data_IF_581629746789
#
_entry.id   IF_581629746789
#
_cell.length_a   1.000
_cell.length_b   1.000
_cell.length_c   1.000
_cell.angle_alpha   90.00
_cell.angle_beta   90.00
_cell.angle_gamma   90.00
#
_symmetry.space_group_name_H-M   'P 1'
#
loop_
_entity.id
_entity.type
_entity.pdbx_description
1 polymer ?
#
# COMPACT_ATOMS: atom_id res chain seq x y z
N UNK A 1 -4.24 2.21 15.34
CA UNK A 1 -4.96 3.01 13.59
C UNK A 1 -5.83 2.13 13.58
N UNK A 2 -6.75 2.51 12.57
CA UNK A 2 -7.51 1.81 11.80
C UNK A 2 -7.32 0.77 11.13
N UNK A 3 -7.75 -0.37 10.47
CA UNK A 3 -6.55 -1.22 9.43
C UNK A 3 -7.07 -0.86 8.04
N UNK A 4 -6.50 -0.49 6.97
CA UNK A 4 -6.74 -0.24 5.70
C UNK A 4 -8.17 -1.03 5.04
N UNK A 5 -8.71 -0.23 4.28
CA UNK A 5 -9.26 -0.96 3.52
C UNK A 5 -10.00 -0.69 1.77
N UNK A 6 -10.00 -1.35 1.25
CA UNK A 6 -10.50 -1.12 -0.06
C UNK A 6 -11.96 -2.20 -0.49
N UNK A 7 -12.91 -1.31 -0.02
CA UNK A 7 -14.11 -1.84 -0.70
C UNK A 7 -15.30 -1.47 -1.68
N UNK A 8 -16.43 -1.64 -2.83
CA UNK A 8 -17.09 -1.03 -3.59
C UNK A 8 -18.49 -1.11 -2.30
N UNK A 9 -19.30 0.45 -3.11
CA UNK A 9 -19.86 0.82 -2.61
C UNK A 9 -21.26 0.17 -3.67
N UNK A 10 -22.58 0.51 -3.25
CA UNK A 10 -23.26 0.27 -4.09
C UNK A 10 -23.77 0.38 -5.48
N UNK A 11 -22.85 1.54 -5.72
CA UNK A 11 -22.98 1.76 -7.03
C UNK A 11 -21.69 1.45 -7.64
N UNK A 12 -20.70 0.73 -7.69
CA UNK A 12 -19.28 -0.20 -7.33
C UNK A 12 -18.32 0.61 -7.68
N UNK A 13 -18.47 1.82 -7.39
CA UNK A 13 -17.44 2.95 -6.59
C UNK A 13 -15.98 2.15 -5.72
N UNK A 14 -14.91 2.18 -6.07
CA UNK A 14 -13.94 1.84 -5.11
C UNK A 14 -14.02 3.18 -3.51
N UNK A 15 -14.03 2.55 -2.50
CA UNK A 15 -13.78 3.63 -1.22
C UNK A 15 -12.72 2.84 -0.60
N UNK A 16 -11.72 3.73 0.07
CA UNK A 16 -11.24 3.80 1.24
C UNK A 16 -11.14 4.23 2.65
N UNK A 17 -10.93 3.60 3.73
CA UNK A 17 -10.88 3.92 5.05
C UNK A 17 -10.15 5.25 4.97
N UNK A 18 -8.90 5.59 4.28
CA UNK A 18 -8.13 6.67 4.15
C UNK A 18 -9.07 8.17 3.39
N UNK A 19 -10.06 7.61 2.32
CA UNK A 19 -10.36 8.44 1.48
C UNK A 19 -11.64 8.73 2.75
N UNK A 20 -12.59 7.80 3.46
CA UNK A 20 -13.38 8.71 4.22
C UNK A 20 -12.82 9.57 5.13
N UNK A 21 -11.60 9.27 5.51
CA UNK A 21 -11.12 9.92 6.49
C UNK A 21 -10.60 11.66 6.21
N UNK A 22 -10.60 11.36 4.90
CA UNK A 22 -10.13 13.22 4.23
C UNK A 22 -11.06 14.14 4.53
N UNK A 23 -12.39 13.95 5.02
CA UNK A 23 -13.34 14.93 5.63
C UNK A 23 -13.00 15.53 7.09
N UNK A 24 -12.00 15.15 7.65
CA UNK A 24 -11.24 15.05 8.73
C UNK A 24 -12.56 15.56 10.27
N UNK A 25 -13.23 14.07 9.65
CA UNK A 25 -14.56 13.96 11.09
C UNK A 25 -14.21 12.51 11.62
N UNK A 26 -14.86 12.53 12.62
CA UNK A 26 -14.60 10.87 13.17
C UNK A 26 -16.04 10.23 12.36
N UNK A 27 -15.25 8.67 12.03
CA UNK A 27 -16.29 8.30 11.42
C UNK A 27 -16.93 6.63 12.01
N UNK A 28 -18.27 6.34 12.00
CA UNK A 28 -18.47 4.75 12.61
C UNK A 28 -18.55 3.97 11.35
N UNK A 29 -17.90 3.37 11.37
CA UNK A 29 -17.64 1.85 10.35
C UNK A 29 -19.17 1.09 11.57
N UNK A 30 -20.33 0.37 10.82
CA UNK A 30 -20.97 -0.49 11.17
C UNK A 30 -20.75 -1.42 10.44
N UNK A 31 -20.90 -2.71 10.88
CA UNK A 31 -20.58 -4.24 10.21
C UNK A 31 -22.01 -5.08 10.23
N UNK A 32 -23.36 -5.05 9.62
CA UNK A 32 -24.50 -5.55 9.54
C UNK A 32 -24.32 -7.02 8.37
N UNK A 33 -25.41 -7.48 8.66
CA UNK A 33 -25.98 -8.36 7.86
C UNK A 33 -27.49 -8.21 7.76
N UNK A 34 -27.85 -8.58 6.41
CA UNK A 34 -29.30 -8.14 6.19
C UNK A 34 -30.46 -8.91 7.06
N UNK A 35 -30.07 -10.32 7.76
CA UNK A 35 -30.78 -11.09 8.34
C UNK A 35 -30.58 -10.45 9.91
N UNK A 36 -30.28 -9.12 10.52
CA UNK A 36 -29.64 -8.67 11.73
C UNK A 36 -30.73 -7.96 12.21
N UNK A 37 -31.80 -8.22 12.39
CA UNK A 37 -33.01 -7.50 12.93
C UNK A 37 -32.34 -6.05 13.68
N UNK A 38 -31.36 -6.40 14.96
CA UNK A 38 -31.09 -5.57 15.70
C UNK A 38 -30.45 -4.70 15.58
N UNK A 39 -29.86 -4.86 13.90
CA UNK A 39 -28.53 -3.79 13.42
C UNK A 39 -29.87 -2.70 12.89
N UNK A 40 -31.11 -2.91 12.07
CA UNK A 40 -31.90 -1.79 11.48
C UNK A 40 -32.07 -1.11 12.65
N UNK A 41 -32.36 -1.02 14.48
CA UNK A 41 -32.40 -0.12 15.39
C UNK A 41 -31.44 0.15 15.12
N UNK A 42 -30.22 0.27 15.49
CA UNK A 42 -29.10 0.84 15.78
C UNK A 42 -28.65 1.75 14.38
N UNK A 43 -28.72 0.95 13.37
CA UNK A 43 -28.31 2.34 12.41
C UNK A 43 -29.60 3.02 12.20
N UNK A 44 -30.90 3.49 12.58
CA UNK A 44 -31.73 4.23 12.72
C UNK A 44 -31.51 5.12 13.81
N UNK A 45 -31.10 4.99 15.01
CA UNK A 45 -29.95 5.37 16.03
C UNK A 45 -29.04 6.58 15.72
N UNK A 46 -28.25 5.97 14.54
CA UNK A 46 -26.77 6.49 13.71
C UNK A 46 -27.76 7.96 13.27
N UNK A 47 -29.11 7.49 12.72
CA UNK A 47 -29.41 9.18 11.78
C UNK A 47 -30.13 10.00 12.68
N UNK A 48 -29.84 10.01 13.93
CA UNK A 48 -29.55 11.02 15.22
C UNK A 48 -28.17 11.65 15.30
N UNK A 49 -27.24 10.88 15.93
CA UNK A 49 -26.28 11.06 15.81
C UNK A 49 -25.33 11.50 14.51
N UNK A 50 -25.32 11.09 12.89
CA UNK A 50 -24.90 11.87 12.08
C UNK A 50 -25.81 13.18 12.26
N UNK A 51 -26.77 13.81 12.04
CA UNK A 51 -27.51 14.77 11.92
C UNK A 51 -26.55 16.11 12.97
N UNK A 52 -26.90 14.94 14.24
CA UNK A 52 -26.34 16.46 15.44
C UNK A 52 -25.20 16.58 15.65
N UNK A 53 -24.28 15.64 15.16
CA UNK A 53 -22.76 15.35 15.91
C UNK A 53 -21.55 15.47 15.06
N UNK A 54 -22.14 15.99 13.13
CA UNK A 54 -21.48 16.22 12.48
C UNK A 54 -20.17 14.39 12.39
N UNK A 55 -20.75 13.52 11.94
CA UNK A 55 -20.19 12.22 12.13
C UNK A 55 -20.25 11.77 10.76
N UNK A 56 -19.50 11.12 10.57
CA UNK A 56 -19.79 10.13 9.43
C UNK A 56 -20.24 8.49 9.77
N UNK A 57 -21.31 8.01 9.00
CA UNK A 57 -21.72 6.94 9.00
C UNK A 57 -21.36 6.19 7.68
N UNK A 58 -20.66 4.69 7.70
CA UNK A 58 -20.58 4.43 6.51
C UNK A 58 -21.30 2.72 7.51
N UNK A 59 -22.20 2.18 6.54
CA UNK A 59 -21.94 0.74 6.52
C UNK A 59 -21.60 -0.48 6.04
N UNK A 60 -21.01 -1.34 6.51
CA UNK A 60 -20.34 -2.31 5.89
C UNK A 60 -21.06 -3.46 6.21
N UNK A 61 -21.72 -4.17 4.97
CA UNK A 61 -22.49 -5.34 4.54
C UNK A 61 -21.66 -6.45 4.14
N UNK A 62 -21.86 -7.35 4.88
CA UNK A 62 -21.06 -8.89 4.72
C UNK A 62 -21.93 -9.61 4.36
N UNK A 63 -23.21 -9.72 3.93
CA UNK A 63 -23.64 -10.56 2.80
C UNK A 63 -22.84 -10.97 1.82
N UNK A 64 -23.15 -12.19 0.81
CA UNK A 64 -22.52 -12.88 0.01
C UNK A 64 -23.49 -12.00 -1.41
N UNK A 65 -24.06 -11.39 -1.40
CA UNK A 65 -25.01 -10.68 -2.90
C UNK A 65 -24.91 -9.32 -2.32
N UNK A 66 -24.42 -8.32 -3.32
CA UNK A 66 -25.26 -6.72 -3.42
C UNK A 66 -26.72 -6.87 -3.35
N UNK A 67 -26.99 -7.82 -4.44
CA UNK A 67 -28.62 -7.14 -4.55
C UNK A 67 -29.50 -7.23 -3.31
N UNK A 68 -29.46 -8.19 -2.26
CA UNK A 68 -29.68 -8.58 -1.26
C UNK A 68 -29.17 -7.11 -0.32
N UNK A 69 -28.11 -6.89 -0.10
CA UNK A 69 -28.06 -5.57 0.73
C UNK A 69 -28.82 -4.58 -0.16
N UNK A 70 -28.85 -4.45 -1.74
CA UNK A 70 -29.43 -3.17 -1.84
C UNK A 70 -31.20 -3.20 -1.76
N UNK A 71 -31.86 -4.72 -1.95
CA UNK A 71 -33.47 -4.92 -1.30
C UNK A 71 -33.56 -4.56 -0.11
N UNK A 72 -33.00 -4.65 0.93
CA UNK A 72 -32.44 -4.43 2.31
C UNK A 72 -32.51 -3.27 2.79
N UNK A 73 -31.49 -2.02 2.06
CA UNK A 73 -31.24 -0.44 2.01
C UNK A 73 -32.73 -0.31 1.85
N UNK A 74 -33.04 -0.60 0.20
CA UNK A 74 -34.52 0.40 -0.20
C UNK A 74 -36.20 -0.19 0.79
N UNK A 75 -35.82 -0.97 1.35
CA UNK A 75 -36.39 -1.92 2.38
C UNK A 75 -36.99 -0.95 3.57
N UNK A 76 -35.66 -0.47 4.22
CA UNK A 76 -35.71 0.00 5.65
C UNK A 76 -35.22 1.50 5.54
N UNK A 77 -35.23 2.19 4.54
CA UNK A 77 -35.06 3.38 4.01
C UNK A 77 -33.61 3.65 4.99
N UNK A 78 -32.86 3.07 4.50
CA UNK A 78 -31.34 3.72 4.60
C UNK A 78 -30.44 4.60 3.89
N UNK A 79 -30.26 5.89 4.61
CA UNK A 79 -29.84 6.83 4.17
C UNK A 79 -28.05 6.63 3.90
N UNK A 80 -27.81 5.80 4.22
CA UNK A 80 -26.28 5.71 4.70
C UNK A 80 -25.18 5.12 3.23
N UNK A 81 -24.14 5.47 3.67
CA UNK A 81 -23.20 4.80 2.17
C UNK A 81 -23.08 3.71 2.66
N UNK A 82 -22.99 2.56 1.92
CA UNK A 82 -23.31 1.24 2.12
C UNK A 82 -22.10 0.43 1.24
N UNK A 83 -21.18 -0.20 2.05
CA UNK A 83 -19.89 -0.81 1.57
C UNK A 83 -19.84 -2.69 1.42
N UNK A 84 -19.58 -2.93 0.30
CA UNK A 84 -20.20 -4.51 0.53
C UNK A 84 -18.61 -5.39 0.28
N UNK A 85 -18.94 -6.26 1.37
CA UNK A 85 -17.61 -6.64 2.17
C UNK A 85 -18.16 -8.09 1.90
N UNK A 86 -17.95 -9.31 1.04
CA UNK A 86 -18.49 -10.51 0.91
C UNK A 86 -17.89 -11.47 1.85
N UNK A 87 -18.88 -11.83 2.67
CA UNK A 87 -18.87 -13.16 3.45
C UNK A 87 -17.07 -12.20 4.74
N UNK A 88 -17.00 -10.94 4.61
CA UNK A 88 -16.05 -10.02 5.37
C UNK A 88 -14.78 -10.30 4.72
N UNK A 89 -14.81 -10.56 3.71
CA UNK A 89 -13.24 -11.52 2.76
C UNK A 89 -11.83 -10.26 3.43
N UNK A 90 -12.47 -8.91 3.39
CA UNK A 90 -11.48 -8.11 3.28
C UNK A 90 -11.11 -7.25 4.78
N UNK A 91 -12.40 -7.16 5.57
CA UNK A 91 -12.28 -6.34 6.85
C UNK A 91 -12.81 -7.77 8.05
N UNK A 92 -12.97 -8.11 8.18
CA UNK A 92 -13.57 -9.74 8.68
C UNK A 92 -12.08 -9.85 9.80
N UNK A 93 -10.76 -9.87 9.35
CA UNK A 93 -9.89 -10.48 9.93
C UNK A 93 -9.27 -9.01 10.86
N UNK A 94 -9.23 -7.79 9.98
CA UNK A 94 -8.84 -6.36 9.83
C UNK A 94 -9.33 -6.54 11.13
N UNK A 95 -10.44 -5.99 11.12
CA UNK A 95 -11.58 -5.78 12.33
C UNK A 95 -12.45 -7.12 13.19
N UNK A 96 -11.52 -8.18 12.99
CA UNK A 96 -11.67 -8.97 14.26
C UNK A 96 -13.36 -9.26 14.07
N UNK A 97 -14.03 -9.18 12.66
CA UNK A 97 -15.57 -9.63 13.20
C UNK A 97 -15.92 -11.34 13.86
N UNK A 98 -14.87 -12.48 13.73
CA UNK A 98 -14.78 -13.29 13.78
C UNK A 98 -13.78 -14.00 14.53
N UNK A 99 -14.88 -15.04 15.75
CA UNK A 99 -14.55 -15.72 17.15
C UNK A 99 -14.74 -17.24 16.67
N UNK A 100 -13.77 -17.73 15.57
CA UNK A 100 -14.27 -19.28 15.34
C UNK A 100 -14.92 -19.22 14.15
N UNK A 101 -16.00 -19.76 14.71
CA UNK A 101 -16.81 -19.97 13.45
C UNK A 101 -18.17 -18.88 14.17
N UNK A 102 -18.06 -17.99 14.60
CA UNK A 102 -19.17 -17.28 14.91
C UNK A 102 -18.57 -15.82 14.53
N UNK A 103 -20.01 -15.17 13.67
CA UNK A 103 -19.87 -13.68 13.49
C UNK A 103 -20.30 -12.69 14.18
N UNK A 104 -19.77 -11.69 14.92
CA UNK A 104 -20.07 -10.65 15.68
C UNK A 104 -20.59 -9.39 14.74
N UNK A 105 -21.89 -9.07 15.13
CA UNK A 105 -22.34 -8.63 14.38
C UNK A 105 -23.76 -8.12 14.73
N UNK A 106 -24.58 -6.72 15.00
CA UNK A 106 -23.50 -5.28 14.50
C UNK A 106 -22.39 -5.43 15.39
N UNK A 107 -21.28 -4.73 14.95
CA UNK A 107 -20.36 -4.67 15.23
C UNK A 107 -20.22 -3.10 15.40
N UNK A 108 -19.93 -2.08 15.68
CA UNK A 108 -19.45 -0.67 15.44
C UNK A 108 -17.82 -0.05 15.94
N UNK A 109 -17.14 0.43 15.23
CA UNK A 109 -15.88 0.87 15.03
C UNK A 109 -16.29 2.46 14.81
N UNK A 110 -15.89 3.73 16.51
CA UNK A 110 -15.48 4.26 15.85
C UNK A 110 -13.84 4.63 15.77
N UNK A 111 -14.07 5.65 14.96
CA UNK A 111 -12.52 6.09 14.32
C UNK A 111 -12.60 7.75 14.36
N UNK A 112 -11.28 8.29 15.24
CA UNK A 112 -11.41 9.48 14.81
C UNK A 112 -10.16 10.29 13.85
N UNK A 113 -10.75 11.74 13.80
CA UNK A 113 -10.04 12.47 12.51
C UNK A 113 -8.91 12.15 12.20
N UNK A 114 -7.76 11.49 13.32
CA UNK A 114 -6.49 10.94 13.57
C UNK A 114 -6.36 9.60 12.79
N UNK A 115 -7.14 8.50 12.89
CA UNK A 115 -7.11 7.94 12.26
C UNK A 115 -7.48 6.43 13.27
N UNK A 116 -7.09 6.66 14.32
CA UNK A 116 -7.44 6.06 15.69
C UNK A 116 -8.38 5.42 15.85
N UNK A 117 -8.78 3.94 16.28
CA UNK A 117 -9.82 3.49 16.46
C UNK A 117 -10.40 3.65 17.87
N UNK A 118 -10.95 4.68 18.56
CA UNK A 118 -11.18 5.30 19.35
C UNK A 118 -12.09 4.38 20.25
N UNK A 119 -13.06 3.52 20.07
CA UNK A 119 -14.28 2.88 20.33
C UNK A 119 -14.78 1.19 19.61
N UNK A 120 -15.02 0.47 20.25
CA UNK A 120 -15.64 -0.68 19.67
C UNK A 120 -16.44 -0.87 20.44
N UNK A 121 -17.73 -1.43 20.10
CA UNK A 121 -19.10 -2.11 20.25
C UNK A 121 -19.48 -3.06 19.70
N UNK A 122 -19.48 -4.51 20.15
CA UNK A 122 -19.48 -6.22 19.54
C UNK A 122 -21.03 -6.31 19.80
N UNK A 123 -21.93 -5.84 20.22
CA UNK A 123 -23.25 -6.01 20.16
C UNK A 123 -24.04 -4.19 19.99
N UNK A 124 -25.31 -4.38 19.94
CA UNK A 124 -26.38 -3.13 20.47
C UNK A 124 -26.99 -3.54 21.59
N UNK A 125 -26.90 -2.21 22.23
CA UNK A 125 -27.85 -2.41 23.64
C UNK A 125 -28.06 -0.77 24.13
N UNK A 126 -28.46 -0.06 24.78
CA UNK A 126 -29.06 1.09 25.33
C UNK A 126 -27.66 1.61 26.05
N UNK A 127 -26.64 0.75 26.63
CA UNK A 127 -25.90 0.95 27.66
C UNK A 127 -24.55 1.25 26.41
N UNK A 128 -24.43 0.17 25.87
CA UNK A 128 -23.23 0.21 24.44
C UNK A 128 -23.60 1.82 23.67
N UNK A 129 -24.72 1.85 23.26
CA UNK A 129 -24.83 3.41 22.85
C UNK A 129 -24.71 5.10 23.42
N UNK A 130 -24.80 4.57 25.36
CA UNK A 130 -24.29 5.71 25.84
C UNK A 130 -22.82 5.58 25.77
N UNK A 131 -22.43 4.22 25.70
CA UNK A 131 -20.62 4.38 25.81
C UNK A 131 -20.09 4.78 24.38
N UNK A 132 -20.39 4.51 23.58
CA UNK A 132 -20.35 5.47 21.85
C UNK A 132 -20.36 6.46 22.02
N UNK A 133 -21.66 7.12 22.38
CA UNK A 133 -21.95 8.76 22.73
C UNK A 133 -20.96 9.37 23.74
N UNK A 134 -20.47 8.51 24.68
CA UNK A 134 -19.76 9.39 24.96
C UNK A 134 -18.43 9.05 24.82
N UNK A 135 -17.75 8.10 23.91
CA UNK A 135 -16.06 8.48 23.03
C UNK A 135 -16.75 9.04 21.95
N UNK A 136 -17.55 9.38 21.35
CA UNK A 136 -17.83 10.30 20.56
C UNK A 136 -17.91 12.30 20.83
N UNK A 137 -18.72 12.07 22.22
CA UNK A 137 -17.88 13.49 23.07
C UNK A 137 -16.65 13.53 23.55
N UNK A 138 -15.59 12.76 23.88
CA UNK A 138 -14.57 12.03 23.91
C UNK A 138 -13.57 12.81 22.61
N UNK A 139 -13.88 12.06 21.49
CA UNK A 139 -13.40 12.98 20.16
C UNK A 139 -13.74 14.19 19.96
N UNK A 140 -14.52 14.82 20.41
CA UNK A 140 -15.16 16.27 19.96
C UNK A 140 -13.83 17.26 20.60
N UNK A 141 -13.93 17.06 21.87
CA UNK A 141 -13.22 18.16 22.99
C UNK A 141 -11.76 17.47 22.57
N UNK A 142 -11.27 16.72 21.83
CA UNK A 142 -9.38 16.33 21.86
C UNK A 142 -8.90 16.81 20.66
N UNK A 143 -7.62 17.33 21.15
CA UNK A 143 -6.70 18.08 20.14
C UNK A 143 -6.46 16.93 19.11
N UNK A 144 -6.89 16.40 18.03
CA UNK A 144 -6.01 15.67 17.23
C UNK A 144 -4.67 15.96 16.60
N UNK A 145 -4.51 17.33 16.63
CA UNK A 145 -3.43 17.74 15.85
C UNK A 145 -2.28 18.21 16.89
N UNK A 146 -1.74 16.64 16.68
CA UNK A 146 -0.16 16.47 17.86
C UNK A 146 0.93 16.40 16.73
N UNK A 147 2.13 16.47 17.35
CA UNK A 147 2.90 16.20 16.85
C UNK A 147 3.58 14.93 16.59
N UNK A 148 4.04 14.32 15.75
CA UNK A 148 3.99 12.75 15.18
C UNK A 148 5.06 12.78 14.64
N UNK A 149 5.52 11.17 14.94
CA UNK A 149 6.87 10.95 14.43
C UNK A 149 6.45 9.70 13.59
N UNK A 150 6.82 9.57 11.95
CA UNK A 150 6.93 8.76 11.46
C UNK A 150 8.23 7.64 10.84
N UNK A 151 8.71 6.40 11.41
CA UNK A 151 9.84 5.85 10.68
C UNK A 151 9.17 5.38 9.77
N UNK A 152 10.30 5.26 8.55
CA UNK A 152 9.86 4.70 7.10
C UNK A 152 11.29 3.73 6.55
N UNK A 153 11.17 2.32 7.12
CA UNK A 153 12.17 2.08 6.56
C UNK A 153 11.91 1.44 4.70
N UNK A 154 13.06 1.17 4.33
CA UNK A 154 12.92 1.10 3.02
C UNK A 154 13.98 0.15 2.52
N UNK A 155 13.63 -0.48 1.33
CA UNK A 155 14.13 -1.09 0.52
C UNK A 155 14.75 -0.23 -1.31
N UNK A 156 15.30 -0.65 -2.10
CA UNK A 156 15.18 -0.79 -3.19
C UNK A 156 16.34 -1.44 -4.19
N UNK A 157 15.78 -1.97 -5.38
CA UNK A 157 17.08 -2.84 -5.89
C UNK A 157 17.51 -4.15 -4.95
N UNK A 158 16.14 -4.97 -4.56
CA UNK A 158 17.19 -6.36 -3.88
C UNK A 158 17.52 -7.41 -4.43
N UNK A 159 17.27 -7.30 -6.22
CA UNK A 159 17.55 -8.37 -7.12
C UNK A 159 17.86 -9.81 -7.03
N UNK A 160 17.09 -10.00 -5.82
CA UNK A 160 16.65 -11.69 -5.59
C UNK A 160 17.54 -11.83 -4.52
N UNK A 161 18.26 -10.85 -3.70
CA UNK A 161 19.61 -10.85 -2.52
C UNK A 161 18.96 -11.46 -1.76
N UNK A 162 18.65 -12.56 -1.06
CA UNK A 162 17.74 -13.55 -0.12
C UNK A 162 19.35 -13.71 1.23
N UNK A 163 20.28 -13.92 0.55
CA UNK A 163 21.17 -14.17 1.29
C UNK A 163 22.78 -13.41 1.71
N UNK A 164 22.70 -13.29 2.05
CA UNK A 164 24.28 -12.17 2.20
C UNK A 164 25.30 -12.11 0.99
N UNK A 165 25.84 -11.93 0.40
CA UNK A 165 27.38 -12.09 0.10
C UNK A 165 28.17 -12.92 0.95
N UNK A 166 28.65 -14.08 0.25
CA UNK A 166 29.80 -14.98 0.72
C UNK A 166 30.97 -13.98 0.43
N UNK A 167 30.99 -12.66 1.05
CA UNK A 167 32.56 -11.84 0.81
C UNK A 167 33.16 -12.31 2.02
N UNK A 168 34.51 -12.92 1.49
CA UNK A 168 35.59 -13.50 2.60
C UNK A 168 35.82 -12.29 3.58
N UNK A 169 35.54 -12.88 4.94
CA UNK A 169 35.52 -12.47 6.47
C UNK A 169 34.65 -11.57 6.55
N UNK A 170 33.69 -11.39 5.61
CA UNK A 170 32.29 -10.79 6.26
C UNK A 170 31.20 -10.11 5.17
N UNK A 171 30.67 -11.66 5.39
CA UNK A 171 28.98 -11.79 4.92
C UNK A 171 28.20 -10.24 5.26
N UNK A 172 28.19 -9.62 4.08
CA UNK A 172 27.63 -8.03 3.61
C UNK A 172 26.12 -8.64 3.03
N UNK A 173 25.10 -7.60 3.68
CA UNK A 173 23.58 -7.50 3.39
C UNK A 173 22.93 -8.57 3.36
N UNK A 174 21.94 -9.03 2.10
CA UNK A 174 21.42 -10.01 2.18
C UNK A 174 19.92 -9.66 2.59
N UNK A 175 18.32 -10.03 2.24
CA UNK A 175 17.71 -10.09 3.07
C UNK A 175 17.20 -10.51 4.16
N UNK A 176 17.96 -11.78 4.34
CA UNK A 176 17.58 -12.75 5.81
C UNK A 176 18.09 -11.59 6.89
N UNK A 177 19.73 -10.70 6.78
CA UNK A 177 19.61 -9.65 7.75
C UNK A 177 18.68 -8.29 7.66
N UNK A 178 18.28 -7.98 6.84
CA UNK A 178 17.58 -6.80 6.30
C UNK A 178 16.14 -7.26 7.33
N UNK A 179 15.43 -8.21 7.41
CA UNK A 179 14.49 -9.03 8.13
C UNK A 179 14.59 -8.76 9.65
N UNK A 180 15.53 -9.42 10.16
CA UNK A 180 16.04 -9.23 11.38
C UNK A 180 16.00 -8.17 12.10
N UNK A 181 16.82 -7.05 11.02
CA UNK A 181 16.96 -5.88 11.53
C UNK A 181 15.65 -4.78 11.64
N UNK A 182 15.21 -5.20 10.69
CA UNK A 182 13.80 -4.55 10.45
C UNK A 182 13.07 -4.75 11.80
N UNK A 183 12.64 -6.08 11.95
CA UNK A 183 12.03 -6.54 13.13
C UNK A 183 12.28 -5.51 14.44
N UNK A 184 13.37 -5.55 14.81
CA UNK A 184 14.42 -4.62 15.68
C UNK A 184 13.34 -3.35 15.73
N UNK A 185 13.52 -2.84 14.20
CA UNK A 185 12.95 -1.29 14.59
C UNK A 185 12.06 -1.01 14.42
N UNK A 186 11.00 -1.92 14.11
CA UNK A 186 9.69 -2.04 13.94
C UNK A 186 9.41 -1.76 15.83
N UNK A 187 9.88 -2.28 16.36
CA UNK A 187 9.74 -2.42 17.82
C UNK A 187 9.78 -1.33 18.44
N UNK A 188 11.00 -0.27 17.97
CA UNK A 188 11.48 0.86 18.41
C UNK A 188 10.30 1.95 18.48
N UNK A 189 9.28 2.18 17.66
CA UNK A 189 8.60 2.93 16.50
C UNK A 189 6.88 3.03 16.24
N UNK A 190 6.30 3.83 17.06
CA UNK A 190 4.84 3.56 17.31
C UNK A 190 4.36 3.58 16.25
N UNK A 191 4.35 4.07 14.99
CA UNK A 191 4.27 4.68 13.65
C UNK A 191 5.15 4.41 12.75
N UNK A 192 5.59 3.29 12.05
CA UNK A 192 6.30 2.78 11.08
C UNK A 192 5.87 2.02 9.61
N UNK A 193 6.29 2.73 8.53
CA UNK A 193 6.21 1.71 7.71
C UNK A 193 7.38 1.34 6.88
N UNK A 194 7.00 0.20 6.17
CA UNK A 194 7.79 -0.67 4.98
C UNK A 194 7.66 -0.16 3.64
N UNK A 195 8.43 0.51 2.89
CA UNK A 195 8.16 0.84 1.44
C UNK A 195 9.27 -0.12 0.75
N UNK A 196 9.32 -0.33 -0.39
CA UNK A 196 10.12 -0.74 -1.66
C UNK A 196 9.59 -0.32 -3.22
N UNK A 197 10.81 0.73 -3.53
CA UNK A 197 10.77 1.16 -4.61
C UNK A 197 11.27 0.78 -6.20
N UNK A 198 11.04 -0.85 -5.84
CA UNK A 198 11.23 -1.67 -7.23
C UNK A 198 12.69 -2.50 -7.33
N UNK A 199 12.66 -3.43 -8.38
CA UNK A 199 13.94 -4.18 -8.53
C UNK A 199 13.84 -5.15 -8.03
N UNK A 200 12.91 -5.51 -6.90
CA UNK A 200 13.14 -6.53 -5.87
C UNK A 200 13.41 -8.32 -6.33
N UNK A 201 12.75 -8.56 -7.53
CA UNK A 201 13.32 -9.70 -8.62
C UNK A 201 14.34 -8.82 -9.83
N UNK A 202 15.63 -9.94 -10.21
CA UNK A 202 16.29 -10.11 -10.53
C UNK A 202 16.23 -9.82 -12.01
N UNK A 203 16.68 -9.28 -13.15
CA UNK A 203 16.49 -9.45 -14.32
C UNK A 203 16.05 -9.97 -15.11
N UNK A 204 16.52 -11.41 -14.40
CA UNK A 204 16.63 -12.65 -15.07
C UNK A 204 16.30 -13.68 -14.09
N UNK A 205 14.65 -14.36 -13.55
CA UNK A 205 14.57 -14.73 -12.56
C UNK A 205 13.77 -15.76 -13.47
N UNK A 206 14.23 -17.21 -12.61
CA UNK A 206 12.90 -18.77 -12.57
C UNK A 206 11.88 -18.60 -11.85
N UNK A 207 10.65 -18.96 -12.56
CA UNK A 207 9.81 -19.44 -11.33
C UNK A 207 9.90 -19.63 -9.94
N UNK A 208 10.81 -20.72 -10.02
CA UNK A 208 11.34 -21.57 -9.04
C UNK A 208 12.01 -20.29 -7.65
N UNK A 209 12.85 -19.67 -8.23
CA UNK A 209 13.59 -18.40 -7.27
C UNK A 209 12.30 -17.15 -6.96
N UNK A 210 11.72 -17.28 -8.20
CA UNK A 210 10.68 -15.84 -7.92
C UNK A 210 9.73 -16.16 -6.69
N UNK A 211 9.26 -17.44 -6.54
CA UNK A 211 8.67 -18.34 -5.88
C UNK A 211 9.02 -17.67 -4.31
N UNK A 212 10.53 -18.10 -4.10
CA UNK A 212 10.85 -18.12 -3.01
C UNK A 212 11.35 -16.54 -2.45
N UNK A 213 10.97 -15.30 -3.63
CA UNK A 213 11.59 -13.81 -3.21
C UNK A 213 9.70 -13.43 -3.10
N UNK A 214 8.74 -13.63 -3.56
CA UNK A 214 7.13 -13.69 -3.21
C UNK A 214 6.99 -14.02 -1.74
N UNK A 215 7.36 -15.72 -1.58
CA UNK A 215 7.58 -15.98 -0.04
C UNK A 215 8.24 -15.09 0.87
N UNK A 216 9.62 -14.57 0.53
CA UNK A 216 10.21 -13.57 1.97
C UNK A 216 9.48 -12.10 1.80
N UNK A 217 9.03 -11.56 0.63
CA UNK A 217 8.41 -10.31 0.76
C UNK A 217 7.22 -10.79 1.33
N UNK A 218 6.30 -11.93 1.67
CA UNK A 218 4.77 -12.22 2.44
C UNK A 218 5.09 -12.15 3.75
N UNK A 219 6.51 -12.78 3.94
CA UNK A 219 6.78 -12.85 6.34
C UNK A 219 7.58 -11.37 6.01
N UNK A 220 7.41 -10.08 5.17
CA UNK A 220 8.17 -9.27 5.49
C UNK A 220 6.97 -8.08 5.85
N UNK A 221 5.92 -8.53 5.10
CA UNK A 221 4.78 -7.29 5.31
C UNK A 221 5.07 -5.85 5.30
N UNK A 222 5.38 -5.45 3.97
CA UNK A 222 5.49 -4.03 3.14
C UNK A 222 3.99 -3.80 3.33
N UNK A 223 4.01 -2.09 3.14
CA UNK A 223 3.13 -1.74 3.48
C UNK A 223 2.85 -1.01 1.66
N UNK A 224 3.69 -0.88 1.15
CA UNK A 224 3.77 -0.71 -0.37
C UNK A 224 4.86 -1.21 -1.14
N UNK A 225 4.89 -1.62 -2.28
CA UNK A 225 5.92 -1.84 -2.99
C UNK A 225 5.72 -1.31 -4.53
N UNK A 226 6.57 -0.67 -5.00
CA UNK A 226 6.82 -0.15 -6.44
C UNK A 226 7.08 -1.16 -7.23
N UNK A 227 7.07 -0.95 -8.31
CA UNK A 227 7.55 -2.49 -9.42
C UNK A 227 8.06 -1.47 -10.58
N UNK A 228 9.76 -2.21 -10.62
CA UNK A 228 10.91 -2.11 -11.48
C UNK A 228 10.65 -2.54 -12.65
N UNK A 229 11.20 -2.27 -13.55
CA UNK A 229 11.81 -2.71 -14.79
C UNK A 229 12.23 -3.66 -14.62
N UNK A 230 12.64 -4.45 -13.81
CA UNK A 230 13.20 -6.19 -13.69
C UNK A 230 11.66 -6.43 -12.69
N UNK A 231 11.10 -5.95 -12.28
CA UNK A 231 10.02 -6.90 -11.53
C UNK A 231 8.76 -7.31 -12.91
N UNK A 232 8.93 -6.02 -13.79
CA UNK A 232 7.42 -6.08 -14.66
C UNK A 232 7.88 -6.91 -15.65
N UNK A 233 9.08 -7.06 -16.02
CA UNK A 233 9.61 -8.18 -17.02
C UNK A 233 9.51 -9.68 -16.92
N UNK A 234 9.06 -10.12 -15.84
CA UNK A 234 8.73 -11.27 -15.24
C UNK A 234 7.09 -11.48 -15.04
N UNK A 235 7.17 -12.50 -16.07
CA UNK A 235 6.19 -12.78 -16.63
C UNK A 235 4.69 -12.98 -15.55
N UNK A 236 5.27 -13.75 -14.37
CA UNK A 236 4.40 -14.06 -12.97
C UNK A 236 4.15 -12.92 -12.52
N UNK A 237 4.33 -11.82 -12.68
CA UNK A 237 4.30 -10.06 -12.06
C UNK A 237 2.91 -9.92 -12.33
N UNK A 238 2.16 -10.17 -13.34
CA UNK A 238 0.60 -9.71 -13.59
C UNK A 238 -0.63 -10.45 -13.16
N UNK A 239 0.22 -11.54 -13.02
CA UNK A 239 -0.78 -12.78 -11.85
C UNK A 239 -0.62 -12.26 -10.66
N UNK A 240 0.50 -12.22 -9.95
CA UNK A 240 0.68 -11.71 -8.62
C UNK A 240 0.16 -10.48 -8.26
N UNK A 241 0.12 -9.55 -8.96
CA UNK A 241 -0.79 -8.13 -9.01
C UNK A 241 -2.56 -8.38 -8.98
N UNK A 242 -2.98 -9.09 -9.85
CA UNK A 242 -4.46 -9.57 -10.03
C UNK A 242 -4.64 -10.46 -8.97
N UNK A 243 -3.73 -11.51 -7.97
CA UNK A 243 -4.79 -12.17 -7.33
C UNK A 243 -4.17 -11.03 -5.59
N UNK A 244 -3.72 -9.63 -5.75
CA UNK A 244 -3.73 -8.99 -4.63
C UNK A 244 -3.07 -8.91 -3.38
N UNK A 245 -2.16 -10.31 -3.47
CA UNK A 245 -1.79 -10.50 -2.44
C UNK A 245 -0.62 -9.73 -1.97
N UNK A 246 0.08 -8.96 -3.03
CA UNK A 246 1.47 -7.83 -2.05
C UNK A 246 0.37 -6.50 -2.31
N UNK A 247 0.83 -5.49 -1.67
CA UNK A 247 0.56 -3.87 -1.55
C UNK A 247 1.07 -3.64 -2.38
N UNK A 248 1.15 -4.01 -4.05
CA UNK A 248 1.57 -3.21 -5.50
C UNK A 248 1.19 -1.99 -5.53
N UNK A 249 2.28 -1.17 -5.62
CA UNK A 249 1.78 0.48 -6.04
C UNK A 249 2.37 0.85 -7.27
N UNK A 250 1.35 1.09 -8.43
CA UNK A 250 2.01 1.24 -9.85
C UNK A 250 1.15 2.53 -10.57
N UNK A 251 0.95 3.80 -10.08
CA UNK A 251 1.03 5.09 -10.43
C UNK A 251 0.57 5.28 -11.97
N UNK A 252 1.70 4.83 -12.53
CA UNK A 252 2.04 5.05 -14.17
C UNK A 252 1.90 3.95 -15.15
N UNK A 253 1.75 2.73 -14.38
CA UNK A 253 2.17 1.62 -15.15
C UNK A 253 0.56 1.01 -15.75
N UNK A 254 0.51 0.69 -16.77
CA UNK A 254 -0.80 -0.18 -17.02
C UNK A 254 0.04 -1.64 -18.64
N UNK A 255 -0.72 -2.73 -18.13
CA UNK A 255 -0.06 -4.06 -18.86
C UNK A 255 -1.34 -3.87 -20.32
N UNK A 256 -0.99 -3.74 -21.12
CA UNK A 256 -1.68 -4.20 -22.76
C UNK A 256 -1.83 -5.15 -22.81
N UNK A 257 -3.05 -6.10 -23.35
CA UNK A 257 -2.83 -7.52 -24.04
C UNK A 257 -3.17 -7.18 -25.23
N UNK A 258 -2.23 -7.58 -25.95
CA UNK A 258 -2.53 -7.25 -27.67
C UNK A 258 -2.80 -8.64 -28.64
N UNK A 259 -3.91 -8.27 -28.96
CA UNK A 259 -4.27 -9.29 -29.68
C UNK A 259 -3.58 -9.25 -31.27
N UNK A 260 -2.49 -10.85 -31.27
CA UNK A 260 -1.77 -10.81 -32.04
C UNK A 260 -2.83 -11.25 -33.39
N UNK A 261 -3.17 -10.36 -34.32
CA UNK A 261 -3.80 -10.66 -35.32
C UNK A 261 -2.15 -10.83 -36.94
N UNK A 262 -1.74 -11.83 -36.82
CA UNK A 262 -0.90 -12.80 -37.55
C UNK A 262 -1.64 -12.68 -39.20
N UNK A 263 -1.19 -11.15 -39.88
CA UNK A 263 -1.34 -10.88 -41.29
C UNK A 263 0.17 -12.21 -41.93
N UNK A 264 -0.44 -13.36 -42.52
CA UNK A 264 0.32 -14.42 -43.24
C UNK A 264 1.13 -13.57 -44.72
N UNK A 265 1.29 -12.66 -44.90
CA UNK A 265 1.65 -11.44 -46.11
C UNK A 265 2.61 -10.19 -45.57
N UNK A 266 3.95 -10.41 -45.50
CA UNK A 266 5.07 -9.55 -45.37
C UNK A 266 5.80 -9.60 -43.91
N UNK A 267 6.85 -9.55 -43.77
CA UNK A 267 7.75 -9.77 -42.47
C UNK A 267 8.03 -8.19 -41.87
N UNK A 268 6.46 -7.57 -41.62
CA UNK A 268 7.24 -6.39 -40.82
C UNK A 268 5.32 -6.51 -39.58
N UNK A 269 6.02 -6.69 -38.21
CA UNK A 269 4.85 -7.01 -37.09
C UNK A 269 3.93 -5.52 -36.94
N UNK A 270 3.26 -6.38 -37.73
CA UNK A 270 1.87 -5.03 -37.77
C UNK A 270 0.88 -5.22 -36.45
N UNK A 271 1.30 -4.04 -35.63
CA UNK A 271 0.49 -4.20 -34.36
C UNK A 271 -1.07 -3.64 -34.67
N UNK A 272 -1.99 -4.76 -34.78
CA UNK A 272 -3.50 -4.80 -35.12
C UNK A 272 -3.56 -3.48 -33.97
N UNK A 273 -4.21 -2.63 -34.31
CA UNK A 273 -4.49 -1.87 -33.02
C UNK A 273 -6.25 -2.41 -33.13
N UNK A 274 -6.92 -2.64 -32.00
CA UNK A 274 -8.72 -2.54 -31.93
C UNK A 274 -8.84 -1.36 -33.26
N UNK A 275 -10.29 -1.97 -33.38
CA UNK A 275 -10.91 -0.30 -34.67
C UNK A 275 -11.08 1.29 -33.78
N UNK A 276 -10.31 1.08 -32.19
CA UNK A 276 -10.14 2.39 -32.08
C UNK A 276 -8.90 2.81 -31.95
N UNK A 277 -7.98 2.06 -31.99
CA UNK A 277 -6.23 2.12 -31.36
C UNK A 277 -5.45 1.72 -30.23
N UNK A 278 -6.56 1.27 -29.15
CA UNK A 278 -5.87 1.20 -27.63
C UNK A 278 -6.24 -0.14 -27.65
N UNK A 279 -5.43 -1.18 -27.57
CA UNK A 279 -5.31 -2.50 -26.45
C UNK A 279 -6.01 -2.78 -25.46
N UNK A 280 -6.67 -3.65 -24.96
CA UNK A 280 -7.44 -3.85 -23.72
C UNK A 280 -5.93 -3.44 -22.19
N UNK A 281 -5.56 -2.37 -21.86
CA UNK A 281 -4.69 -1.91 -20.73
C UNK A 281 -5.34 -1.94 -19.50
N UNK A 282 -4.41 -2.87 -18.83
CA UNK A 282 -5.22 -2.73 -17.13
C UNK A 282 -4.27 -2.15 -16.67
N UNK A 283 -4.59 -1.42 -15.35
CA UNK A 283 -3.53 -1.37 -14.58
C UNK A 283 -3.16 -2.39 -13.32
N UNK A 284 -1.67 -1.98 -13.24
CA UNK A 284 -1.06 -2.86 -12.33
C UNK A 284 -1.09 -2.87 -10.82
N UNK A 285 -1.89 -3.58 -9.78
CA UNK A 285 -1.64 -3.06 -8.41
C UNK A 285 -2.33 -2.06 -8.37
N UNK A 286 -2.41 -1.40 -7.16
CA UNK A 286 -2.89 0.03 -6.70
C UNK A 286 -2.44 1.13 -7.12
N UNK A 287 -3.62 2.17 -7.49
CA UNK A 287 -2.73 3.49 -8.04
C UNK A 287 -1.99 4.34 -7.11
N UNK A 288 -2.17 4.19 -5.96
CA UNK A 288 -1.68 4.92 -4.79
C UNK A 288 -1.99 4.07 -3.46
N UNK A 289 -1.08 4.41 -2.29
CA UNK A 289 -1.70 3.96 -0.97
C UNK A 289 -1.76 6.03 0.06
N UNK A 290 -2.77 6.01 0.35
CA UNK A 290 -3.15 6.92 1.47
C UNK A 290 -3.15 6.25 2.89
N UNK A 291 -2.67 7.18 3.82
CA UNK A 291 -2.45 7.02 5.45
C UNK A 291 -3.14 8.38 5.61
N UNK A 292 -3.35 8.16 6.93
CA UNK A 292 -3.38 9.68 7.81
C UNK A 292 -3.19 8.96 9.31
N UNK A 293 -2.14 10.13 9.95
CA UNK A 293 -1.17 9.77 11.33
C UNK A 293 -1.28 11.38 12.08
N UNK A 294 -2.13 11.30 12.93
CA UNK A 294 -2.52 12.26 13.65
C UNK A 294 -2.82 13.17 13.21
N UNK A 295 -3.92 12.94 11.81
CA UNK A 295 -4.26 13.75 10.86
C UNK A 295 -3.65 14.30 9.86
N UNK A 296 -2.16 14.08 9.90
CA UNK A 296 -1.99 14.25 8.68
C UNK A 296 -1.62 13.36 7.57
N UNK A 297 -1.99 13.82 6.44
CA UNK A 297 -2.36 12.67 5.45
C UNK A 297 -0.88 12.37 4.59
N UNK A 298 -0.67 11.34 4.59
CA UNK A 298 0.14 10.86 3.52
C UNK A 298 0.10 10.31 2.66
N UNK A 299 0.23 10.82 1.39
CA UNK A 299 0.12 9.54 -0.24
C UNK A 299 1.02 9.17 -0.39
N UNK A 300 1.48 7.87 -0.66
CA UNK A 300 2.44 6.96 -1.33
C UNK A 300 2.25 6.77 -2.79
N UNK A 301 2.63 7.58 -3.92
CA UNK A 301 2.67 7.25 -5.07
C UNK A 301 3.97 6.45 -5.63
N UNK A 302 3.91 5.84 -7.29
CA UNK A 302 5.16 5.29 -7.62
C UNK A 302 5.45 5.63 -8.93
N UNK A 303 6.65 5.84 -9.18
CA UNK A 303 6.99 6.48 -10.91
C UNK A 303 8.20 5.15 -11.14
N UNK A 304 7.36 5.02 -12.43
CA UNK A 304 8.65 3.68 -13.45
C UNK A 304 8.75 5.19 -14.56
N UNK A 305 10.06 5.24 -14.59
CA UNK A 305 10.43 5.82 -15.55
C UNK A 305 10.79 4.99 -17.07
N UNK A 306 10.15 5.65 -18.15
CA UNK A 306 9.97 4.79 -19.74
C UNK A 306 11.42 4.53 -20.15
N UNK A 307 12.43 5.32 -19.61
CA UNK A 307 13.99 4.89 -20.07
C UNK A 307 14.63 3.78 -19.44
N UNK A 308 14.23 3.22 -18.27
CA UNK A 308 14.22 2.17 -17.44
C UNK A 308 14.63 0.68 -18.60
N UNK A 309 13.61 1.03 -19.89
CA UNK A 309 12.83 0.23 -20.48
C UNK A 309 14.19 0.32 -21.92
N UNK A 310 15.12 1.66 -21.76
CA UNK A 310 15.24 1.23 -23.36
C UNK A 310 16.71 0.10 -23.77
N UNK A 311 16.95 -1.03 -23.15
CA UNK A 311 17.49 -2.16 -23.23
C UNK A 311 16.72 -3.56 -23.66
N UNK A 312 15.37 -3.13 -23.33
CA UNK A 312 14.32 -4.33 -23.67
C UNK A 312 13.80 -4.74 -24.83
N UNK A 313 13.27 -5.73 -25.22
CA UNK A 313 12.80 -5.86 -26.73
C UNK A 313 11.53 -5.15 -26.99
N UNK A 314 11.70 -4.94 -28.46
CA UNK A 314 10.27 -3.78 -28.68
C UNK A 314 9.11 -4.44 -28.21
N UNK A 315 9.13 -5.70 -28.82
CA UNK A 315 8.07 -6.63 -28.16
C UNK A 315 7.11 -6.71 -26.71
N UNK A 316 8.55 -6.51 -25.86
CA UNK A 316 7.96 -6.23 -24.53
C UNK A 316 7.52 -4.78 -24.02
N UNK A 317 7.95 -3.96 -24.57
CA UNK A 317 7.72 -2.09 -24.54
C UNK A 317 6.28 -2.09 -25.12
N UNK A 318 5.81 -2.76 -25.85
CA UNK A 318 4.96 -2.60 -26.77
C UNK A 318 3.78 -3.45 -25.96
N UNK A 319 3.70 -4.18 -24.78
CA UNK A 319 3.03 -4.50 -23.63
C UNK A 319 2.52 -3.51 -22.96
N UNK A 320 3.19 -2.80 -22.55
CA UNK A 320 3.61 -1.81 -21.65
C UNK A 320 3.14 -0.11 -21.64
N UNK A 321 1.87 0.37 -20.82
CA UNK A 321 2.08 1.81 -21.40
C UNK A 321 2.45 2.43 -20.14
N UNK A 322 3.13 4.12 -20.27
CA UNK A 322 3.84 4.36 -19.30
C UNK A 322 2.82 6.08 -19.33
N UNK A 323 2.32 6.05 -18.38
CA UNK A 323 1.93 7.62 -17.91
C UNK A 323 2.78 8.42 -17.62
N UNK A 324 2.70 9.39 -17.98
CA UNK A 324 4.42 10.79 -17.49
C UNK A 324 3.68 11.34 -15.88
N UNK A 325 5.09 12.16 -15.28
CA UNK A 325 4.57 11.83 -14.24
C UNK A 325 3.64 13.28 -13.93
N UNK A 326 3.48 14.26 -14.84
CA UNK A 326 3.00 15.42 -14.53
C UNK A 326 0.96 15.01 -14.67
N UNK A 327 0.75 13.83 -15.36
CA UNK A 327 -0.65 13.25 -15.44
C UNK A 327 -0.87 12.46 -14.44
N UNK A 328 0.08 11.86 -13.34
CA UNK A 328 -0.27 11.31 -12.24
C UNK A 328 -0.28 11.97 -10.97
N UNK A 329 0.51 13.38 -11.14
CA UNK A 329 0.93 13.96 -9.74
C UNK A 329 -0.77 15.00 -9.50
N UNK A 330 -1.83 15.05 -11.42
CA UNK A 330 -2.56 15.38 -10.81
C UNK A 330 -3.67 15.03 -10.24
N UNK A 331 -3.58 13.32 -9.65
CA UNK A 331 -4.73 12.94 -9.12
C UNK A 331 -3.89 12.94 -7.37
N UNK A 332 -2.46 13.23 -7.07
CA UNK A 332 -1.64 13.48 -6.11
C UNK A 332 -2.14 14.58 -5.47
N UNK A 333 -2.42 15.42 -5.77
CA UNK A 333 -2.69 16.84 -5.08
C UNK A 333 -3.25 17.19 -3.67
N UNK A 334 -4.21 15.99 -3.24
CA UNK A 334 -4.70 16.27 -2.00
C UNK A 334 -3.95 15.50 -1.24
N UNK A 335 -2.59 15.73 -0.54
CA UNK A 335 -2.01 15.52 0.49
C UNK A 335 -1.67 16.61 1.17
N UNK A 336 -1.24 15.91 2.70
CA UNK A 336 -0.16 17.29 3.18
C UNK A 336 1.35 17.19 3.57
N UNK A 337 1.51 15.50 3.13
CA UNK A 337 2.63 14.87 2.85
C UNK A 337 2.91 13.96 1.32
N UNK A 338 3.33 13.90 0.15
CA UNK A 338 3.88 13.28 -0.72
C UNK A 338 5.21 12.73 -1.05
N UNK A 339 4.75 11.11 -0.50
CA UNK A 339 5.75 10.18 -1.17
C UNK A 339 5.74 9.39 -2.44
N UNK A 340 6.83 9.73 -3.18
CA UNK A 340 7.25 9.33 -4.52
C UNK A 340 8.27 7.94 -4.25
N UNK A 341 7.61 6.59 -4.33
CA UNK A 341 8.98 5.80 -4.83
C UNK A 341 9.03 5.23 -6.18
N UNK A 342 10.30 5.97 -6.53
CA UNK A 342 10.61 6.05 -7.84
C UNK A 342 11.68 5.15 -8.16
N UNK A 343 11.02 4.53 -9.64
CA UNK A 343 11.90 4.00 -10.26
C UNK A 343 12.83 4.65 -11.41
N UNK A 344 13.25 5.80 -11.22
CA UNK A 344 13.86 6.53 -11.98
C UNK A 344 15.32 6.09 -12.28
N UNK A 345 16.10 6.43 -11.28
CA UNK A 345 17.66 6.75 -11.03
C UNK A 345 17.81 7.72 -10.06
N UNK A 346 18.65 7.74 -9.22
CA UNK A 346 19.25 9.50 -8.83
C UNK A 346 19.52 10.44 -9.60
N UNK A 347 19.78 10.68 -10.52
CA UNK A 347 19.92 11.49 -11.46
C UNK A 347 18.90 12.19 -11.86
N UNK A 348 17.91 11.15 -12.72
CA UNK A 348 16.02 11.60 -12.90
C UNK A 348 15.75 12.14 -11.57
N UNK A 349 15.89 11.60 -10.24
CA UNK A 349 15.19 12.00 -9.31
C UNK A 349 15.43 13.21 -8.97
N UNK A 350 16.57 13.87 -9.10
CA UNK A 350 17.31 15.22 -8.78
C UNK A 350 16.25 15.93 -9.89
N UNK A 351 16.35 15.88 -11.32
CA UNK A 351 15.42 16.70 -12.28
C UNK A 351 13.90 16.62 -11.72
N UNK A 352 13.08 15.41 -11.26
CA UNK A 352 11.81 15.44 -10.72
C UNK A 352 12.01 16.19 -9.99
N UNK A 353 12.51 16.63 -8.77
CA UNK A 353 12.69 17.23 -7.67
C UNK A 353 12.45 18.57 -8.20
N UNK A 354 13.75 18.74 -9.30
CA UNK A 354 13.76 20.20 -9.98
C UNK A 354 12.69 21.07 -10.77
N UNK A 355 12.27 20.26 -11.58
CA UNK A 355 11.06 20.33 -12.40
C UNK A 355 9.21 20.48 -11.47
N UNK A 356 8.85 19.61 -10.52
CA UNK A 356 8.09 19.45 -10.06
C UNK A 356 7.94 19.66 -8.23
N UNK A 357 7.04 20.52 -8.35
CA UNK A 357 6.61 20.92 -7.32
C UNK A 357 5.71 20.28 -6.62
N UNK A 358 5.18 19.83 -4.71
CA UNK A 358 4.19 18.88 -4.66
C UNK A 358 4.87 17.84 -3.90
N UNK A 359 5.89 17.08 -4.53
CA UNK A 359 6.31 16.55 -3.65
C UNK A 359 7.78 16.63 -2.66
N UNK A 360 7.51 16.01 -1.68
CA UNK A 360 7.87 16.09 -0.58
C UNK A 360 9.16 15.36 0.05
N UNK A 361 8.90 13.96 -0.42
CA UNK A 361 9.90 12.75 -0.30
C UNK A 361 9.98 12.10 -1.34
N UNK A 362 11.36 11.91 -2.40
CA UNK A 362 11.79 10.89 -3.58
C UNK A 362 12.04 9.75 -2.59
N UNK A 363 11.79 8.46 -2.67
CA UNK A 363 12.47 7.19 -2.59
C UNK A 363 13.01 6.21 -3.75
N UNK A 364 14.29 6.84 -3.93
CA UNK A 364 14.82 6.12 -5.24
C UNK A 364 15.20 4.82 -5.55
N UNK A 365 15.24 4.35 -6.59
CA UNK A 365 15.87 2.82 -7.01
C UNK A 365 16.26 2.91 -8.31
N UNK A 366 16.41 1.58 -8.92
CA UNK A 366 17.26 1.43 -10.57
C UNK A 366 18.98 1.93 -10.03
N UNK A 367 19.30 3.04 -9.75
CA UNK A 367 20.46 3.07 -10.14
C UNK A 367 21.10 2.73 -9.47
N UNK A 368 20.88 1.75 -8.29
CA UNK A 368 21.30 1.65 -7.00
C UNK A 368 22.71 2.56 -6.48
N UNK A 369 22.09 3.58 -6.13
CA UNK A 369 22.83 5.10 -5.44
C UNK A 369 22.99 4.60 -3.97
N UNK A 370 24.14 4.49 -3.68
CA UNK A 370 23.76 4.41 -1.90
C UNK A 370 24.21 6.24 -1.63
N UNK A 371 23.52 6.69 -1.14
CA UNK A 371 22.91 8.03 -0.50
C UNK A 371 23.66 8.08 1.18
N UNK A 372 24.62 9.24 1.58
CA UNK A 372 25.15 8.77 3.13
C UNK A 372 24.20 10.33 3.86
N UNK A 373 23.75 10.77 3.28
CA UNK A 373 22.69 11.86 3.64
C UNK A 373 21.88 11.94 1.95
N UNK A 374 20.38 12.78 2.63
CA UNK A 374 19.65 13.43 1.59
C UNK A 374 20.07 14.60 0.98
N UNK A 375 19.63 13.87 -0.22
CA UNK A 375 19.84 14.95 -1.21
C UNK A 375 18.51 16.60 -0.97
N UNK A 376 18.53 17.71 -1.03
CA UNK A 376 17.48 18.50 -0.98
C UNK A 376 17.74 19.10 -2.05
N UNK A 377 16.29 19.27 -2.82
CA UNK A 377 16.25 20.43 -4.16
C UNK A 377 14.80 20.91 -3.90
N UNK A 378 14.98 22.05 -3.70
CA UNK A 378 13.36 22.78 -3.37
C UNK A 378 13.08 22.23 -1.96
N UNK A 379 12.09 21.98 -1.95
CA UNK A 379 11.17 21.39 -0.62
C UNK A 379 11.30 19.98 -0.78
N UNK A 380 11.99 19.33 -1.79
CA UNK A 380 11.99 17.52 -1.26
C UNK A 380 12.60 17.39 -1.25
N UNK A 381 13.10 16.59 -0.38
CA UNK A 381 14.40 15.27 0.07
C UNK A 381 14.24 13.99 -0.70
N UNK A 382 15.45 13.51 -1.80
CA UNK A 382 15.68 12.43 -2.63
C UNK A 382 17.06 11.26 -1.19
N UNK A 383 15.94 10.02 -1.25
CA UNK A 383 16.83 9.59 -0.13
C UNK A 383 17.33 7.54 -1.13
N UNK A 384 18.16 6.85 -1.47
CA UNK A 384 18.29 5.93 -1.55
C UNK A 384 19.01 4.79 -0.93
N UNK A 385 19.23 3.65 -0.98
CA UNK A 385 19.96 2.55 0.11
C UNK A 385 21.13 1.75 -0.50
N UNK A 386 21.17 2.28 -1.84
CA UNK A 386 22.03 1.74 -2.44
C UNK A 386 21.62 0.23 -3.17
N UNK A 387 21.84 -0.94 -3.30
CA UNK A 387 21.67 -2.16 -4.04
C UNK A 387 21.38 -3.45 -3.12
N UNK A 388 21.19 -4.29 -3.80
CA UNK A 388 21.12 -5.88 -3.23
C UNK A 388 21.08 -6.01 -1.54
N UNK A 389 20.28 -5.07 -0.84
CA UNK A 389 19.94 -5.35 0.19
C UNK A 389 21.30 -5.22 1.23
N UNK A 390 22.56 -4.48 0.65
CA UNK A 390 23.40 -3.83 1.76
C UNK A 390 23.16 -3.46 2.39
N UNK A 391 22.48 -2.31 2.08
CA UNK A 391 21.77 -1.13 3.45
C UNK A 391 20.22 -1.38 3.43
N UNK A 392 20.07 -1.30 5.02
CA UNK A 392 18.63 -1.13 5.21
C UNK A 392 18.49 0.75 4.91
N UNK A 393 17.46 0.84 4.10
CA UNK A 393 16.95 2.39 4.30
C UNK A 393 15.80 2.80 5.66
N UNK A 394 16.38 3.95 6.10
CA UNK A 394 15.59 4.80 7.29
C UNK A 394 15.40 5.66 7.15
N UNK A 395 13.99 6.53 7.53
CA UNK A 395 14.23 8.23 7.43
C UNK A 395 13.31 8.10 8.49
N UNK A 396 13.33 8.79 9.50
CA UNK A 396 12.40 9.55 10.66
C UNK A 396 11.92 10.52 10.34
N UNK A 397 10.64 10.86 9.71
CA UNK A 397 9.85 12.15 9.81
C UNK A 397 9.20 12.62 11.02
N UNK A 398 9.62 13.88 11.11
CA UNK A 398 8.78 14.28 12.33
C UNK A 398 7.92 15.72 11.85
N UNK A 399 6.31 15.52 12.08
CA UNK A 399 5.38 16.66 11.89
C UNK A 399 5.06 17.28 13.28
N UNK A 400 4.92 18.65 12.83
CA UNK A 400 4.19 19.41 14.18
C UNK A 400 2.83 19.29 14.05
N UNK A 401 1.71 19.87 14.78
CA UNK A 401 0.54 20.39 15.19
C UNK A 401 0.16 20.94 13.92
N UNK A 402 0.85 21.82 13.07
CA UNK A 402 0.37 22.29 11.76
C UNK A 402 0.55 21.10 10.90
N UNK A 403 0.64 19.92 11.11
CA UNK A 403 0.79 18.92 9.91
C UNK A 403 2.88 19.46 9.30
N UNK A 404 3.08 20.07 9.42
CA UNK A 404 4.23 20.82 8.81
C UNK A 404 5.50 19.70 9.04
N UNK A 405 6.06 19.15 8.15
CA UNK A 405 7.66 18.72 8.43
C UNK A 405 8.60 19.68 8.99
N UNK A 406 9.11 19.07 10.60
CA UNK A 406 9.67 20.13 10.32
C UNK A 406 10.88 19.65 11.35
N UNK A 407 11.01 17.99 11.02
CA UNK A 407 12.70 17.72 11.10
C UNK A 407 12.32 15.75 10.25
N UNK A 408 13.15 15.78 9.71
CA UNK A 408 13.92 14.60 8.89
C UNK A 408 15.59 14.01 8.72
N UNK A 409 15.42 12.79 9.72
CA UNK A 409 16.61 11.85 10.18
C UNK A 409 16.89 10.79 9.02
N UNK A 410 18.06 10.68 8.50
CA UNK A 410 18.16 9.54 7.10
C UNK A 410 19.44 8.93 7.34
N UNK A 411 19.49 7.66 7.47
CA UNK A 411 20.66 6.85 7.76
C UNK A 411 20.23 5.14 6.44
N UNK A 412 21.25 5.64 5.66
CA UNK A 412 21.66 3.98 4.97
C UNK A 412 22.36 3.28 6.09
N UNK A 413 21.75 2.19 6.70
CA UNK A 413 22.23 1.04 7.87
C UNK A 413 22.49 0.39 6.99
N UNK A 414 24.07 -0.06 7.25
CA UNK A 414 24.80 -0.73 6.39
C UNK A 414 24.38 -2.40 6.75
N UNK A 415 24.06 -3.37 6.18
CA UNK A 415 23.68 -5.08 7.22
C UNK A 415 24.80 -5.68 7.15
N UNK A 416 25.90 -5.92 8.14
CA UNK A 416 27.04 -6.07 8.38
C UNK A 416 27.06 -7.39 9.32
N UNK A 417 27.82 -8.31 10.08
CA UNK A 417 28.21 -9.32 10.56
C UNK A 417 27.54 -9.50 12.70
N UNK A 418 27.20 -7.94 12.53
CA UNK A 418 26.63 -7.97 14.24
C UNK A 418 24.51 -8.27 14.07
N UNK A 419 24.45 -8.21 12.62
CA UNK A 419 22.77 -8.36 12.40
C UNK A 419 22.88 -9.88 12.10
N UNK A 420 22.40 -10.59 13.16
CA UNK A 420 21.82 -11.80 12.57
C UNK A 420 20.91 -12.01 11.77
N UNK A 421 20.82 -13.22 11.48
CA UNK A 421 19.75 -13.93 10.43
C UNK A 421 18.53 -14.25 10.66
N UNK A 422 17.93 -13.48 9.94
CA UNK A 422 16.11 -14.04 10.15
C UNK A 422 15.97 -15.18 10.34
N UNK A 423 15.70 -16.49 11.40
CA UNK A 423 15.41 -17.32 11.07
C UNK A 423 14.45 -17.56 10.40
N UNK A 424 13.35 -17.04 10.13
CA UNK A 424 12.09 -17.17 8.80
C UNK A 424 12.42 -17.10 7.40
N UNK A 425 13.64 -16.19 6.99
CA UNK A 425 14.37 -16.25 5.72
C UNK A 425 15.12 -17.15 5.92
N UNK A 426 16.11 -17.39 6.79
CA UNK A 426 16.88 -18.46 6.43
C UNK A 426 16.29 -20.05 6.31
N UNK A 427 15.10 -20.30 7.00
CA UNK A 427 14.55 -21.35 6.30
C UNK A 427 14.50 -21.75 5.01
N UNK A 428 13.69 -20.73 4.47
CA UNK A 428 13.38 -20.25 3.35
C UNK A 428 14.58 -20.65 2.42
N UNK A 429 15.55 -19.99 2.72
CA UNK A 429 16.61 -19.83 1.65
C UNK A 429 17.66 -21.31 1.62
N UNK A 430 17.45 -22.42 2.67
CA UNK A 430 17.77 -23.66 2.94
C UNK A 430 16.64 -24.25 2.12
N UNK A 431 15.35 -24.05 2.03
CA UNK A 431 14.50 -24.80 1.58
C UNK A 431 14.68 -24.52 -0.07
N UNK A 432 14.89 -23.23 -0.91
CA UNK A 432 15.14 -23.05 -2.05
C UNK A 432 16.54 -23.87 -2.37
N UNK A 433 17.85 -23.84 -1.49
CA UNK A 433 18.98 -24.58 -2.06
C UNK A 433 18.34 -26.17 -2.35
N UNK A 434 17.62 -26.54 -1.40
CA UNK A 434 17.63 -28.28 -1.41
C UNK A 434 16.86 -28.49 -3.09
N UNK A 435 15.66 -27.81 -3.28
CA UNK A 435 15.03 -27.35 -4.39
C UNK A 435 15.75 -27.24 -5.84
N UNK A 436 17.25 -26.79 -5.45
CA UNK A 436 18.16 -26.39 -6.71
C UNK A 436 18.43 -27.81 -6.85
N UNK A 437 19.26 -28.52 -6.15
CA UNK A 437 20.06 -29.55 -5.55
C UNK A 437 19.66 -30.89 -6.59
N UNK A 438 17.88 -30.89 -6.57
CA UNK A 438 17.18 -32.79 -6.77
C UNK A 438 16.77 -32.06 -8.18
N UNK A 439 17.27 -30.82 -8.85
CA UNK A 439 16.55 -30.83 -10.22
C UNK A 439 18.04 -30.85 -10.80
#
# INVERSE_FOLDING_TARGET
MAPDFELKDLNGNNVTISEILEDNKPVILSFFGTWCDICVKEIHDFEDIANKEGILVYLIGIDDGKKKIERWAAKHRIIFPILHDPKGKITGKKYDLFRGAFLIIPKMVVISPAGTIEHVSESYSKEKMASLKTALSQIKTKDWNKPVELAIFFTNSINGYLESCNCYKHPYGGFVKFVSWLKRQRAKYSHHILLDSGDFLPHSVSDNSAKFIFKALEITKYDAIALGDQDIYYPGIIEAAKNKKFPFISSNLEWCDFLASTSPYRGKASFATTENGEGNCESIGAFNKVMILNGVKIRIMSFLNSEAFFLYPEEFIGKIKIANLREILKQGKNADFLILLSHSGADYDKKIAQEFDGIDLIIGGHSQTLLNKPIKINQTLIVQAGGNVQHAGKIILKFDKEKKLVNAEYEAVPLVNDVPDDPEIKALIEEQKKEQIEK
#
